data_IF_519004241948
#
_entry.id   IF_519004241948
#
_cell.length_a   1.000
_cell.length_b   1.000
_cell.length_c   1.000
_cell.angle_alpha   90.00
_cell.angle_beta   90.00
_cell.angle_gamma   90.00
#
_symmetry.space_group_name_H-M   'P 1'
#
loop_
_entity.id
_entity.type
_entity.pdbx_description
1 polymer ?
#
# COMPACT_ATOMS: atom_id res chain seq x y z
N UNK A 1 -65.33 13.58 20.86
CA UNK A 1 -65.20 12.68 22.43
C UNK A 1 -64.14 12.28 22.91
N UNK A 2 -62.96 12.46 22.92
CA UNK A 2 -62.47 12.69 24.33
C UNK A 2 -62.25 11.55 25.46
N UNK A 3 -61.59 11.60 26.01
CA UNK A 3 -60.98 10.40 27.02
C UNK A 3 -61.22 8.75 26.96
N UNK A 4 -59.94 8.52 26.81
CA UNK A 4 -59.28 7.92 28.23
C UNK A 4 -57.92 7.55 28.32
N UNK A 5 -57.19 7.60 28.82
CA UNK A 5 -55.13 7.74 29.12
C UNK A 5 -54.93 6.32 29.20
N UNK A 6 -53.80 5.79 28.59
CA UNK A 6 -52.69 4.53 28.69
C UNK A 6 -51.57 5.30 29.28
N UNK A 7 -51.05 5.45 30.42
CA UNK A 7 -49.92 5.57 30.53
C UNK A 7 -49.33 4.00 30.82
N UNK A 8 -48.48 3.70 30.44
CA UNK A 8 -47.40 3.11 31.62
C UNK A 8 -45.83 2.56 30.37
N UNK A 9 -44.84 3.36 31.06
CA UNK A 9 -43.36 2.72 30.06
C UNK A 9 -43.42 1.33 29.48
N UNK A 10 -42.87 1.12 28.31
CA UNK A 10 -41.85 0.23 27.96
C UNK A 10 -40.56 0.96 27.78
N UNK A 11 -39.55 -0.01 27.97
CA UNK A 11 -38.22 0.41 27.66
C UNK A 11 -38.34 0.78 26.53
N UNK A 12 -37.66 1.65 25.65
CA UNK A 12 -36.70 1.88 24.66
C UNK A 12 -35.22 2.20 25.35
N UNK A 13 -34.32 1.29 24.91
CA UNK A 13 -32.91 1.65 25.11
C UNK A 13 -32.67 3.08 24.76
N UNK A 14 -31.21 3.70 25.34
CA UNK A 14 -30.64 4.27 24.71
C UNK A 14 -30.05 3.19 23.27
N UNK A 15 -30.91 3.91 22.29
CA UNK A 15 -30.00 3.28 20.91
C UNK A 15 -28.45 4.24 20.87
N UNK A 16 -27.51 2.93 21.20
CA UNK A 16 -26.13 3.53 21.36
C UNK A 16 -26.16 4.00 20.10
N UNK A 17 -25.73 5.39 20.15
CA UNK A 17 -25.92 5.97 19.02
C UNK A 17 -23.88 5.95 18.52
N UNK A 18 -24.34 5.17 17.32
CA UNK A 18 -22.81 4.97 16.59
C UNK A 18 -22.30 6.13 16.70
N UNK A 19 -21.01 5.62 17.69
CA UNK A 19 -19.95 7.06 17.97
C UNK A 19 -19.12 7.55 16.55
N UNK A 20 -20.08 8.69 16.11
CA UNK A 20 -19.18 9.16 15.02
C UNK A 20 -18.02 9.95 15.47
N UNK A 21 -16.65 8.42 15.13
CA UNK A 21 -15.36 9.05 14.82
C UNK A 21 -15.65 10.43 15.07
N UNK A 22 -14.28 11.02 16.08
CA UNK A 22 -14.48 12.40 16.34
C UNK A 22 -14.12 13.14 15.19
N UNK A 23 -14.46 14.53 14.73
CA UNK A 23 -13.93 14.88 13.19
C UNK A 23 -12.66 14.97 13.08
N UNK A 24 -11.82 15.09 14.12
CA UNK A 24 -10.09 15.26 14.08
C UNK A 24 -9.53 14.38 13.67
N UNK A 25 -10.21 12.75 13.99
CA UNK A 25 -9.95 11.38 13.14
C UNK A 25 -10.46 10.69 12.01
N UNK A 26 -11.88 11.35 11.82
CA UNK A 26 -12.57 11.09 10.30
C UNK A 26 -11.24 12.43 9.20
N UNK A 27 -11.07 13.15 9.19
CA UNK A 27 -9.92 14.12 9.18
C UNK A 27 -8.97 13.99 8.67
N UNK A 28 -8.61 13.16 9.39
CA UNK A 28 -7.01 11.83 9.77
C UNK A 28 -7.05 11.37 9.20
N UNK A 29 -8.29 9.97 8.98
CA UNK A 29 -8.22 9.18 8.20
C UNK A 29 -8.81 9.40 6.70
N UNK A 30 -9.38 10.55 6.46
CA UNK A 30 -9.40 10.80 5.17
C UNK A 30 -7.90 11.30 4.27
N UNK A 31 -7.42 12.56 5.10
CA UNK A 31 -5.79 12.96 4.75
C UNK A 31 -5.22 11.65 4.88
N UNK A 32 -5.01 10.76 5.66
CA UNK A 32 -3.72 9.65 5.69
C UNK A 32 -2.93 9.19 4.71
N UNK A 33 -3.91 8.71 3.31
CA UNK A 33 -3.57 8.28 1.82
C UNK A 33 -2.32 9.78 0.99
N UNK A 34 -2.96 10.57 1.52
CA UNK A 34 -2.40 11.84 0.82
C UNK A 34 -1.07 12.25 2.07
N UNK A 35 -0.94 12.30 2.89
CA UNK A 35 -0.13 12.47 4.10
C UNK A 35 0.77 11.00 3.81
N UNK A 36 0.51 9.96 3.53
CA UNK A 36 1.70 8.47 3.34
C UNK A 36 2.05 8.95 1.76
N UNK A 37 1.68 9.53 1.02
CA UNK A 37 2.27 9.98 -0.31
C UNK A 37 3.13 11.00 -0.23
N UNK A 38 2.71 11.81 0.27
CA UNK A 38 3.67 12.86 0.52
C UNK A 38 5.01 12.48 1.48
N UNK A 39 4.84 11.74 2.32
CA UNK A 39 6.04 11.62 2.94
C UNK A 39 6.80 10.37 2.18
N UNK A 40 6.54 9.53 1.03
CA UNK A 40 6.98 8.24 0.19
C UNK A 40 7.86 9.55 -0.41
N UNK A 41 7.09 10.02 -1.43
CA UNK A 41 8.41 11.42 -1.87
C UNK A 41 8.73 11.72 -1.33
N UNK A 42 8.94 13.06 0.07
CA UNK A 42 10.04 13.52 0.51
C UNK A 42 11.44 12.19 0.95
N UNK A 43 10.53 11.28 1.67
CA UNK A 43 11.54 10.18 2.08
C UNK A 43 12.56 10.03 0.68
N UNK A 44 12.27 9.78 -0.66
CA UNK A 44 12.74 9.37 -1.70
C UNK A 44 13.85 10.47 -2.34
N UNK A 45 12.85 11.42 -1.72
CA UNK A 45 13.77 13.14 -2.27
C UNK A 45 15.28 13.08 -1.90
N UNK A 46 14.85 12.82 -0.21
CA UNK A 46 16.07 12.79 0.70
C UNK A 46 16.76 11.73 0.84
N UNK A 47 16.53 10.48 0.19
CA UNK A 47 17.53 9.72 0.17
C UNK A 47 18.36 10.02 -0.70
N UNK A 48 17.96 10.17 -2.60
CA UNK A 48 18.44 10.39 -4.00
C UNK A 48 19.26 11.23 -3.60
N UNK A 49 19.43 12.62 -2.74
CA UNK A 49 20.16 13.65 -2.41
C UNK A 49 21.36 12.73 -1.28
N UNK A 50 20.68 12.76 -0.73
CA UNK A 50 22.21 11.80 0.24
C UNK A 50 23.22 10.60 -0.70
N UNK A 51 22.07 9.99 -1.39
CA UNK A 51 22.95 9.23 -2.43
C UNK A 51 23.93 9.36 -3.37
N UNK A 52 24.05 10.84 -3.75
CA UNK A 52 25.06 12.02 -4.19
C UNK A 52 26.72 11.32 -3.81
N UNK A 53 26.19 11.57 -2.32
CA UNK A 53 27.55 11.36 -1.22
C UNK A 53 28.59 10.22 -1.16
N UNK A 54 29.28 10.62 -1.27
CA UNK A 54 30.70 9.73 -0.77
C UNK A 54 30.87 8.97 0.67
N UNK A 55 30.02 9.16 1.38
CA UNK A 55 29.94 8.86 2.90
C UNK A 55 29.22 7.70 3.18
N UNK A 56 28.99 7.41 4.63
CA UNK A 56 28.31 6.44 5.44
C UNK A 56 26.84 6.49 5.33
N UNK A 57 26.51 8.11 4.52
CA UNK A 57 25.20 8.44 4.82
C UNK A 57 24.68 8.27 3.17
N UNK A 58 25.80 8.22 2.31
CA UNK A 58 25.02 7.90 0.84
C UNK A 58 24.96 6.43 0.83
N UNK A 59 26.09 5.70 1.08
CA UNK A 59 26.02 4.35 1.29
C UNK A 59 24.83 3.88 1.59
N UNK A 60 24.00 4.32 2.80
CA UNK A 60 22.28 4.01 3.85
C UNK A 60 21.98 4.49 2.78
N UNK A 61 21.54 5.83 2.09
CA UNK A 61 20.37 6.30 1.16
C UNK A 61 20.48 5.47 0.09
N UNK A 62 21.68 5.05 -0.24
CA UNK A 62 21.94 4.09 -1.56
C UNK A 62 20.85 2.73 -1.16
N UNK A 63 21.29 1.90 0.16
CA UNK A 63 20.67 0.92 0.41
C UNK A 63 19.45 0.91 0.51
N UNK A 64 18.89 2.09 1.04
CA UNK A 64 17.38 2.12 1.49
C UNK A 64 16.62 2.35 -0.33
N UNK A 65 17.29 3.09 -0.94
CA UNK A 65 16.80 2.91 -1.99
C UNK A 65 16.38 1.54 -2.59
N UNK A 66 17.63 0.72 -2.56
CA UNK A 66 17.36 -0.41 -2.99
C UNK A 66 16.54 -1.27 -2.47
N UNK A 67 16.29 -1.09 -1.08
CA UNK A 67 15.77 -2.04 -0.63
C UNK A 67 14.03 -1.34 -0.46
N UNK A 68 13.52 -0.01 -1.18
CA UNK A 68 12.85 0.42 -1.23
C UNK A 68 12.04 0.02 -2.66
N UNK A 69 12.62 -0.12 -3.47
CA UNK A 69 12.54 -0.41 -4.90
C UNK A 69 12.27 -2.24 -4.66
N UNK A 70 12.82 -3.00 -4.10
CA UNK A 70 12.68 -4.16 -3.94
C UNK A 70 11.31 -4.56 -3.11
N UNK A 71 11.02 -3.94 -1.69
CA UNK A 71 9.97 -4.00 -1.43
C UNK A 71 8.68 -3.41 -2.22
N UNK A 72 8.98 -2.50 -2.79
CA UNK A 72 7.90 -2.18 -4.34
C UNK A 72 7.67 -3.15 -5.74
N UNK A 73 8.93 -3.85 -5.89
CA UNK A 73 8.90 -5.11 -7.07
C UNK A 73 7.81 -6.26 -6.01
N UNK A 74 8.24 -6.35 -5.00
CA UNK A 74 7.93 -7.65 -4.49
C UNK A 74 6.01 -7.08 -3.73
N UNK A 75 5.66 -6.20 -3.59
CA UNK A 75 3.96 -5.55 -3.53
C UNK A 75 3.42 -5.16 -4.81
N UNK A 76 4.30 -5.05 -6.12
CA UNK A 76 3.78 -5.19 -6.85
C UNK A 76 3.84 -6.25 -8.16
N UNK A 77 4.31 -7.47 -7.15
CA UNK A 77 4.64 -8.55 -8.08
C UNK A 77 3.45 -9.39 -8.77
N UNK A 78 3.29 -9.30 -10.04
CA UNK A 78 2.21 -9.99 -10.75
C UNK A 78 2.19 -11.81 -9.98
N UNK A 79 1.03 -12.43 -10.68
CA UNK A 79 0.53 -14.00 -10.48
C UNK A 79 2.47 -14.65 -11.27
N UNK A 80 2.76 -15.28 -10.27
CA UNK A 80 4.54 -16.45 -10.43
C UNK A 80 3.86 -17.02 -11.64
N UNK A 81 4.50 -17.73 -12.38
CA UNK A 81 4.09 -17.94 -13.52
C UNK A 81 5.18 -19.13 -13.35
N UNK A 82 4.54 -20.08 -14.13
CA UNK A 82 5.29 -21.52 -14.86
C UNK A 82 6.89 -21.38 -15.81
N UNK A 83 7.65 -22.02 -15.48
CA UNK A 83 8.82 -21.98 -17.04
C UNK A 83 8.05 -22.11 -17.50
N UNK A 84 7.34 -23.05 -18.32
CA UNK A 84 6.63 -23.17 -19.74
C UNK A 84 5.92 -22.22 -20.26
N UNK A 85 5.01 -21.43 -19.26
CA UNK A 85 4.57 -19.63 -19.78
C UNK A 85 5.64 -19.15 -20.29
N UNK A 86 6.59 -18.57 -19.45
CA UNK A 86 7.69 -17.65 -19.78
C UNK A 86 8.82 -18.11 -20.65
N UNK A 87 9.37 -19.51 -20.83
CA UNK A 87 9.95 -20.30 -21.90
C UNK A 87 10.01 -19.51 -23.56
N UNK A 88 11.47 -18.64 -23.76
CA UNK A 88 11.58 -18.01 -24.78
C UNK A 88 11.85 -18.85 -25.97
N UNK A 89 11.32 -18.90 -27.53
CA UNK A 89 11.18 -19.76 -28.06
C UNK A 89 12.70 -19.66 -28.57
N UNK A 90 12.82 -21.45 -29.03
CA UNK A 90 13.97 -22.25 -28.74
C UNK A 90 14.72 -22.64 -27.64
N UNK A 91 14.04 -22.39 -26.75
CA UNK A 91 14.26 -22.87 -25.30
C UNK A 91 15.16 -21.87 -24.31
N UNK A 92 15.42 -20.76 -24.59
CA UNK A 92 16.15 -19.78 -24.21
C UNK A 92 16.18 -19.47 -22.76
N UNK A 93 16.56 -19.56 -21.71
CA UNK A 93 16.62 -19.15 -20.53
C UNK A 93 17.38 -17.67 -20.07
N UNK A 94 17.02 -16.86 -20.13
CA UNK A 94 18.07 -16.02 -19.15
C UNK A 94 17.11 -15.06 -18.05
N UNK A 95 17.75 -14.15 -17.45
CA UNK A 95 17.32 -13.18 -16.74
C UNK A 95 15.75 -12.78 -17.06
N UNK A 96 15.08 -12.24 -17.78
CA UNK A 96 13.80 -12.20 -18.35
C UNK A 96 12.72 -13.70 -18.65
N UNK A 97 13.54 -14.78 -18.53
CA UNK A 97 12.93 -15.58 -18.49
C UNK A 97 12.40 -15.99 -16.99
N UNK A 98 13.48 -15.51 -15.73
CA UNK A 98 13.57 -15.42 -14.65
C UNK A 98 12.24 -14.39 -14.04
N UNK A 99 12.71 -13.27 -14.50
CA UNK A 99 11.37 -12.15 -14.15
C UNK A 99 10.24 -12.42 -14.15
N UNK A 100 9.35 -13.25 -15.66
CA UNK A 100 8.93 -13.48 -15.99
C UNK A 100 8.00 -14.29 -14.86
N UNK A 101 8.92 -15.68 -15.14
CA UNK A 101 8.80 -16.77 -14.08
C UNK A 101 8.26 -15.97 -12.41
N UNK A 102 9.06 -15.07 -11.82
CA UNK A 102 8.76 -14.68 -10.79
C UNK A 102 7.54 -13.05 -11.04
N UNK A 103 7.06 -12.89 -12.09
CA UNK A 103 6.12 -12.19 -12.42
C UNK A 103 5.90 -10.77 -12.15
N UNK A 104 7.83 -10.38 -12.34
CA UNK A 104 8.24 -8.91 -11.99
C UNK A 104 8.03 -8.47 -13.10
N UNK A 105 8.02 -9.02 -14.23
CA UNK A 105 7.66 -8.97 -16.02
C UNK A 105 6.76 -9.21 -16.56
N UNK A 106 6.25 -8.42 -17.66
CA UNK A 106 5.05 -9.32 -18.55
C UNK A 106 6.19 -10.27 -20.07
N UNK A 107 5.68 -11.12 -20.53
CA UNK A 107 5.74 -11.69 -21.37
C UNK A 107 6.16 -11.18 -23.08
N UNK A 108 6.89 -10.50 -23.65
CA UNK A 108 7.01 -9.97 -24.83
C UNK A 108 7.51 -10.46 -25.72
N UNK A 109 7.86 -11.70 -25.91
CA UNK A 109 8.79 -12.05 -27.05
C UNK A 109 7.78 -13.62 -27.49
#
# INVERSE_FOLDING_TARGET
>A
MKRILLALAIASSPTLAEESKPVATQVGDALRPAAEAYGKTVNTLVNEFFAGSKGPMGQAARANIKSQDQREREANRGVRRTMKECIKPGNVIDDDVKECIDGLRNKDW
#
